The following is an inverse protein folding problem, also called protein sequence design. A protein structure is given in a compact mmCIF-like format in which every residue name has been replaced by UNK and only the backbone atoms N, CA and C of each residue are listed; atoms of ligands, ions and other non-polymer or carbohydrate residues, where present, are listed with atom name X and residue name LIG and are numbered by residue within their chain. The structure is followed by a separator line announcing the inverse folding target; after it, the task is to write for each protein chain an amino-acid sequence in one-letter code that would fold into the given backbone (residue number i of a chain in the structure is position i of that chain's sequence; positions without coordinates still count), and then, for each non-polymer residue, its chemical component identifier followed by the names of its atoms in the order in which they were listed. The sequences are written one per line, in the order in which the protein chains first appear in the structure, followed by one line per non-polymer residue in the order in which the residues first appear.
data_IF_588959463260
#
_entry.id   IF_588959463260
#
_cell.length_a   1.000
_cell.length_b   1.000
_cell.length_c   1.000
_cell.angle_alpha   90.00
_cell.angle_beta   90.00
_cell.angle_gamma   90.00
#
_symmetry.space_group_name_H-M   'P 1'
#
loop_
_entity.id
_entity.type
_entity.pdbx_description
1 polymer ?
#
# COMPACT_ATOMS: atom_id res chain seq x y z
N UNK A 1 92.48 -2.66 9.67
CA UNK A 1 90.62 -2.67 9.75
C UNK A 1 90.45 -4.04 9.94
N UNK A 2 89.94 -4.16 11.29
CA UNK A 2 89.63 -5.50 12.03
C UNK A 2 88.16 -5.64 11.96
N UNK A 3 87.35 -6.92 11.08
CA UNK A 3 86.16 -6.94 10.91
C UNK A 3 85.63 -7.86 12.17
N UNK A 4 85.14 -7.03 12.59
CA UNK A 4 84.46 -7.90 14.26
C UNK A 4 83.60 -8.60 13.41
N UNK A 5 83.95 -10.15 13.41
CA UNK A 5 82.73 -10.81 13.28
C UNK A 5 81.42 -11.21 14.47
N UNK A 6 80.30 -11.06 14.07
CA UNK A 6 79.27 -11.04 15.42
C UNK A 6 79.30 -12.55 15.68
N UNK A 7 79.59 -12.77 16.74
CA UNK A 7 78.71 -14.48 16.86
C UNK A 7 76.98 -14.16 16.91
N UNK A 8 76.77 -14.99 16.12
CA UNK A 8 75.15 -15.14 16.45
C UNK A 8 74.88 -15.94 17.35
N UNK A 9 74.25 -15.27 18.58
CA UNK A 9 73.86 -16.10 19.82
C UNK A 9 72.47 -17.08 19.52
N UNK A 10 72.72 -18.36 19.22
CA UNK A 10 71.32 -18.50 19.23
C UNK A 10 70.57 -18.65 19.85
N UNK A 11 69.23 -18.71 19.05
CA UNK A 11 67.88 -18.74 19.95
C UNK A 11 67.83 -19.91 20.70
N UNK A 12 67.63 -19.47 22.61
CA UNK A 12 67.08 -20.80 23.70
C UNK A 12 65.64 -21.02 22.36
N UNK A 13 65.51 -22.36 22.94
CA UNK A 13 64.06 -23.27 23.15
C UNK A 13 63.16 -22.16 23.50
N UNK A 14 62.85 -21.61 24.75
CA UNK A 14 62.20 -21.45 25.73
C UNK A 14 61.83 -19.71 24.99
N UNK A 15 62.97 -18.89 24.28
CA UNK A 15 62.64 -17.80 23.50
C UNK A 15 61.84 -18.38 22.44
N UNK A 16 61.86 -19.70 21.84
CA UNK A 16 61.03 -19.77 20.17
C UNK A 16 59.56 -19.65 20.68
N UNK A 17 59.68 -20.77 22.00
CA UNK A 17 58.10 -21.16 22.95
C UNK A 17 57.69 -19.52 23.49
N UNK A 18 57.95 -19.28 23.81
CA UNK A 18 57.54 -17.49 23.95
C UNK A 18 57.40 -16.44 22.44
N UNK A 19 58.17 -17.09 22.01
CA UNK A 19 57.21 -16.04 20.80
C UNK A 19 56.35 -16.64 19.77
N UNK A 20 56.50 -18.02 19.86
CA UNK A 20 55.09 -19.02 19.14
C UNK A 20 53.71 -18.70 20.20
N UNK A 21 54.19 -18.45 21.62
CA UNK A 21 52.70 -18.17 22.41
C UNK A 21 52.68 -16.40 22.19
N UNK A 22 53.28 -15.52 21.88
CA UNK A 22 52.67 -14.18 21.42
C UNK A 22 52.26 -13.78 20.31
N UNK A 23 52.72 -14.73 19.16
CA UNK A 23 52.24 -15.13 17.75
C UNK A 23 51.01 -15.52 17.96
N UNK A 24 50.29 -16.49 19.06
CA UNK A 24 49.14 -16.81 18.92
C UNK A 24 48.17 -16.06 19.46
N UNK A 25 49.11 -15.32 20.79
CA UNK A 25 47.52 -14.68 21.22
C UNK A 25 47.25 -13.48 20.16
N UNK A 26 48.66 -12.56 19.74
CA UNK A 26 48.06 -12.04 18.66
C UNK A 26 47.25 -12.34 17.69
N UNK A 27 47.79 -13.65 16.70
CA UNK A 27 46.82 -13.97 15.83
C UNK A 27 45.11 -14.07 16.43
N UNK A 28 45.25 -14.49 17.77
CA UNK A 28 43.39 -14.93 18.12
C UNK A 28 42.96 -13.48 18.55
N UNK A 29 43.71 -12.54 18.83
CA UNK A 29 43.43 -11.18 18.80
C UNK A 29 42.63 -10.41 17.58
N UNK A 30 43.52 -10.49 16.44
CA UNK A 30 43.41 -9.98 15.07
C UNK A 30 42.41 -11.33 14.52
N UNK A 31 41.66 -12.29 14.87
CA UNK A 31 40.39 -12.90 14.42
C UNK A 31 39.30 -13.13 15.38
N UNK A 32 39.50 -12.42 16.50
CA UNK A 32 38.46 -11.50 17.08
C UNK A 32 38.10 -10.13 16.36
N UNK A 33 38.73 -9.57 16.42
CA UNK A 33 38.44 -8.17 15.23
C UNK A 33 37.99 -8.45 13.86
N UNK A 34 38.41 -9.39 13.06
CA UNK A 34 38.32 -9.79 11.76
C UNK A 34 36.66 -10.46 12.30
N UNK A 35 36.39 -10.98 13.17
CA UNK A 35 35.10 -11.52 13.29
C UNK A 35 34.01 -10.44 13.55
N UNK A 36 34.77 -9.72 14.61
CA UNK A 36 33.44 -8.97 15.08
C UNK A 36 33.12 -7.51 13.42
N UNK A 37 34.38 -7.12 12.36
CA UNK A 37 34.15 -6.35 11.43
C UNK A 37 33.23 -7.45 10.37
N UNK A 38 33.52 -8.60 10.43
CA UNK A 38 32.29 -9.38 9.29
C UNK A 38 31.08 -9.22 10.23
N UNK A 39 31.37 -9.54 11.14
CA UNK A 39 29.43 -9.20 11.76
C UNK A 39 28.88 -8.15 11.29
N UNK A 40 29.34 -7.00 11.93
CA UNK A 40 29.13 -5.61 11.67
C UNK A 40 28.72 -5.22 10.29
N UNK A 41 30.10 -5.65 9.21
CA UNK A 41 29.48 -5.37 8.07
C UNK A 41 27.78 -6.09 7.30
N UNK A 42 27.71 -7.30 8.07
CA UNK A 42 26.37 -8.19 7.49
C UNK A 42 25.38 -7.23 8.31
N UNK A 43 25.85 -7.17 9.40
CA UNK A 43 24.50 -6.40 10.27
C UNK A 43 24.21 -4.93 9.68
N UNK A 44 25.27 -3.98 9.06
CA UNK A 44 24.95 -3.16 8.81
C UNK A 44 24.33 -3.39 7.04
N UNK A 45 24.82 -3.87 6.39
CA UNK A 45 24.30 -4.59 4.95
C UNK A 45 22.54 -4.67 5.52
N UNK A 46 22.59 -5.44 5.82
CA UNK A 46 20.77 -6.12 6.62
C UNK A 46 20.22 -4.70 6.78
N UNK A 47 20.92 -4.30 7.36
CA UNK A 47 20.10 -2.29 8.09
C UNK A 47 19.49 -1.25 6.95
N UNK A 48 20.65 -1.47 5.52
CA UNK A 48 20.05 -0.59 4.87
C UNK A 48 19.36 -1.22 3.50
N UNK A 49 19.48 -2.85 3.63
CA UNK A 49 18.33 -3.47 2.62
C UNK A 49 17.01 -3.29 3.12
N UNK A 50 16.99 -3.44 4.62
CA UNK A 50 15.44 -3.19 5.41
C UNK A 50 14.77 -1.43 5.13
N UNK A 51 15.99 -0.64 5.14
CA UNK A 51 16.07 1.31 5.12
C UNK A 51 15.25 1.43 3.59
N UNK A 52 15.42 0.34 2.36
CA UNK A 52 15.24 0.64 1.54
C UNK A 52 13.71 0.12 1.19
N UNK A 53 13.85 -0.91 1.19
CA UNK A 53 12.56 -1.87 1.48
C UNK A 53 11.16 -1.01 2.18
N UNK A 54 11.67 -0.35 3.51
CA UNK A 54 10.67 0.28 3.94
C UNK A 54 10.37 2.17 3.15
N UNK A 55 11.38 2.55 2.83
CA UNK A 55 10.69 3.44 1.91
C UNK A 55 10.24 3.30 0.73
N UNK A 56 10.13 2.36 -0.06
CA UNK A 56 9.39 1.79 -0.89
C UNK A 56 8.18 1.96 -0.54
N UNK A 57 8.13 0.90 0.62
CA UNK A 57 6.69 0.86 0.80
C UNK A 57 5.97 1.60 0.85
N UNK A 58 6.69 2.71 2.16
CA UNK A 58 5.88 3.61 2.48
C UNK A 58 5.62 4.79 1.21
N UNK A 59 6.57 5.13 0.67
CA UNK A 59 6.19 5.96 -0.82
C UNK A 59 4.95 5.20 -1.57
N UNK A 60 4.47 4.07 -1.27
CA UNK A 60 3.18 3.24 -2.23
C UNK A 60 2.57 3.47 -1.11
N UNK A 61 2.52 3.01 0.14
CA UNK A 61 1.29 3.45 0.95
C UNK A 61 0.93 4.77 0.91
N UNK A 62 2.14 6.07 0.79
CA UNK A 62 1.69 7.49 1.26
C UNK A 62 0.98 7.99 -0.34
N UNK A 63 0.71 7.08 -1.42
CA UNK A 63 0.34 6.87 -3.03
C UNK A 63 -0.92 6.62 -2.85
N UNK A 64 -1.43 5.79 -2.19
CA UNK A 64 -2.70 5.18 -2.25
C UNK A 64 -3.60 6.19 -0.97
N UNK A 65 -3.05 6.35 -0.11
CA UNK A 65 -3.62 7.05 1.21
C UNK A 65 -4.08 8.81 0.20
N UNK A 66 -2.85 9.25 -0.52
CA UNK A 66 -3.14 10.52 -1.07
C UNK A 66 -4.28 10.26 -2.34
N UNK A 67 -4.70 9.21 -2.45
CA UNK A 67 -6.00 9.28 -3.44
C UNK A 67 -6.97 8.33 -3.06
N UNK A 68 -7.05 8.06 -1.76
CA UNK A 68 -7.98 7.98 -0.61
C UNK A 68 -9.49 8.87 -0.63
N UNK A 69 -10.65 8.05 -0.95
CA UNK A 69 -11.69 9.20 -0.95
C UNK A 69 -11.82 10.16 -2.53
N UNK A 70 -10.33 9.62 -3.40
CA UNK A 70 -10.55 9.99 -4.69
C UNK A 70 -12.27 9.42 -5.43
N UNK A 71 -13.19 10.00 -5.68
CA UNK A 71 -13.87 9.42 -6.48
C UNK A 71 -14.19 10.48 -8.02
N UNK A 72 -13.59 10.08 -8.86
CA UNK A 72 -13.42 10.72 -9.86
C UNK A 72 -14.53 10.28 -11.33
N UNK A 73 -15.61 11.00 -12.43
CA UNK A 73 -15.56 12.38 -11.74
C UNK A 73 -16.50 11.99 -10.83
N UNK A 74 -16.19 13.82 -9.99
CA UNK A 74 -17.23 13.74 -9.12
C UNK A 74 -18.52 13.46 -9.42
N UNK A 75 -19.28 12.67 -8.23
CA UNK A 75 -20.11 12.13 -8.03
C UNK A 75 -21.07 11.75 -7.10
N UNK A 76 -21.95 11.42 -6.61
CA UNK A 76 -23.02 10.92 -5.96
C UNK A 76 -22.49 9.47 -5.82
N UNK A 77 -22.33 8.96 -4.30
CA UNK A 77 -21.93 7.59 -4.44
C UNK A 77 -23.09 6.91 -4.70
N UNK A 78 -23.58 5.56 -5.45
CA UNK A 78 -24.60 4.95 -5.00
C UNK A 78 -25.14 4.12 -4.47
N UNK A 79 -26.52 4.19 -4.15
CA UNK A 79 -27.36 3.50 -2.59
C UNK A 79 -26.71 2.50 -1.64
N UNK A 80 -26.10 1.56 -2.94
CA UNK A 80 -25.18 0.12 -2.37
C UNK A 80 -24.45 0.46 -1.64
N UNK A 81 -23.80 1.54 -1.78
CA UNK A 81 -22.32 1.64 -1.40
C UNK A 81 -22.88 2.81 0.04
N UNK A 82 -23.23 4.00 -0.15
CA UNK A 82 -23.54 4.44 1.11
C UNK A 82 -24.49 4.11 2.15
N UNK A 83 -25.02 2.63 1.64
CA UNK A 83 -25.83 1.86 2.76
C UNK A 83 -25.37 0.51 3.24
N UNK A 84 -24.25 0.34 2.19
CA UNK A 84 -23.85 -1.14 2.37
C UNK A 84 -22.70 -1.78 3.74
N UNK A 85 -22.92 -3.02 3.64
CA UNK A 85 -22.51 -3.28 5.14
C UNK A 85 -20.77 -3.52 5.19
N UNK A 86 -20.54 -3.38 4.13
CA UNK A 86 -18.82 -2.89 4.04
C UNK A 86 -18.27 -1.51 4.44
N UNK A 87 -17.76 -1.33 4.93
CA UNK A 87 -17.10 0.20 5.35
C UNK A 87 -16.39 0.66 4.48
N UNK A 88 -16.30 1.71 3.71
CA UNK A 88 -15.39 2.68 3.11
C UNK A 88 -14.05 2.94 3.58
N UNK A 89 -14.31 2.81 5.10
CA UNK A 89 -12.52 3.24 5.53
C UNK A 89 -12.87 2.51 6.95
N UNK A 90 -11.66 1.59 7.31
CA UNK A 90 -11.77 0.48 8.59
C UNK A 90 -10.64 0.31 8.83
N UNK A 91 -10.46 0.69 10.32
CA UNK A 91 -8.82 -0.28 10.86
C UNK A 91 -9.35 -1.41 12.15
N UNK A 92 -8.50 -2.60 11.67
CA UNK A 92 -8.62 -3.46 12.19
C UNK A 92 -7.42 -3.28 13.27
N UNK A 93 -6.98 -3.19 14.75
CA UNK A 93 -6.07 -2.66 15.20
C UNK A 93 -5.53 -4.58 15.66
N UNK A 94 -4.05 -4.08 16.29
CA UNK A 94 -3.60 -4.95 16.67
C UNK A 94 -3.62 -6.39 16.41
N UNK A 95 -4.35 -6.63 15.04
CA UNK A 95 -4.53 -8.00 14.74
C UNK A 95 -3.28 -9.03 14.70
N UNK A 96 -3.61 -9.96 15.74
CA UNK A 96 -2.25 -11.10 15.91
C UNK A 96 -2.42 -11.84 14.69
N UNK A 97 -1.09 -12.39 14.26
CA UNK A 97 -0.43 -13.09 12.63
C UNK A 97 0.38 -14.19 13.28
N UNK A 98 0.26 -15.22 13.82
CA UNK A 98 1.02 -16.57 13.79
C UNK A 98 1.83 -16.50 12.28
N UNK A 99 3.10 -16.52 12.13
CA UNK A 99 4.10 -16.67 11.63
C UNK A 99 4.85 -18.03 12.15
N UNK A 100 5.51 -18.74 10.63
CA UNK A 100 6.77 -19.84 11.61
C UNK A 100 7.96 -20.00 10.67
N UNK A 101 8.47 -20.20 11.53
CA UNK A 101 10.02 -19.69 11.42
C UNK A 101 11.00 -21.04 11.65
N UNK A 102 12.06 -20.93 10.89
CA UNK A 102 13.34 -22.03 11.43
C UNK A 102 13.58 -21.80 13.01
N UNK A 103 13.05 -23.16 13.59
CA UNK A 103 13.68 -22.84 15.10
C UNK A 103 15.15 -23.13 15.50
N UNK A 104 15.03 -22.32 16.60
CA UNK A 104 16.21 -21.33 16.74
C UNK A 104 17.32 -22.83 17.44
N UNK A 105 16.91 -23.93 17.97
CA UNK A 105 17.57 -25.03 18.36
C UNK A 105 17.93 -26.35 17.16
N UNK A 106 17.28 -26.25 16.40
CA UNK A 106 16.92 -27.37 15.45
C UNK A 106 16.31 -26.50 13.94
N UNK A 107 17.10 -26.40 13.16
CA UNK A 107 17.45 -25.94 11.67
C UNK A 107 16.29 -26.87 10.77
N UNK A 108 15.87 -28.14 11.74
CA UNK A 108 15.09 -28.58 10.74
C UNK A 108 13.74 -28.85 11.10
N UNK A 109 13.79 -28.16 12.22
CA UNK A 109 11.80 -27.97 12.56
C UNK A 109 11.75 -26.29 12.26
N UNK A 110 10.36 -26.22 12.76
CA UNK A 110 9.94 -24.69 12.87
C UNK A 110 9.17 -24.42 14.07
N UNK A 111 9.33 -22.78 14.08
CA UNK A 111 8.53 -22.63 15.50
C UNK A 111 7.90 -21.38 14.89
N UNK A 112 7.02 -21.27 16.04
CA UNK A 112 5.54 -20.15 15.55
C UNK A 112 5.96 -19.01 16.50
N UNK A 113 5.70 -17.64 15.67
CA UNK A 113 5.77 -16.36 16.52
C UNK A 113 4.92 -16.00 15.56
N UNK A 114 4.18 -14.76 16.52
CA UNK A 114 2.99 -14.13 17.18
C UNK A 114 3.65 -12.70 16.56
N UNK A 115 3.06 -11.74 15.70
CA UNK A 115 3.32 -10.78 14.72
C UNK A 115 2.32 -9.79 14.85
N UNK A 116 1.73 -8.48 15.28
CA UNK A 116 0.86 -8.01 15.82
C UNK A 116 0.97 -6.96 14.99
N UNK A 117 -0.06 -7.04 14.33
CA UNK A 117 -0.44 -5.60 13.25
C UNK A 117 -1.65 -4.92 12.89
N UNK A 118 -1.94 -3.61 13.02
CA UNK A 118 -3.18 -3.19 12.10
C UNK A 118 -3.38 -3.84 10.75
N UNK A 119 -4.32 -3.54 10.52
CA UNK A 119 -5.14 -3.89 8.75
C UNK A 119 -6.38 -2.72 8.44
N UNK A 120 -5.73 -2.13 7.66
CA UNK A 120 -6.31 -0.59 7.46
C UNK A 120 -7.00 -1.05 5.71
N UNK A 121 -8.19 -0.79 6.06
CA UNK A 121 -9.36 -0.39 4.51
C UNK A 121 -9.68 0.56 4.11
N UNK A 122 -9.60 1.10 3.06
CA UNK A 122 -10.06 2.42 2.63
C UNK A 122 -10.78 2.26 1.15
N UNK A 123 -11.81 2.89 0.82
CA UNK A 123 -12.39 3.34 -0.89
C UNK A 123 -11.86 4.11 -1.36
N UNK A 124 -11.50 3.75 -2.56
CA UNK A 124 -11.27 4.75 -3.81
C UNK A 124 -11.43 4.48 -5.49
N UNK A 125 -11.58 5.26 -6.13
CA UNK A 125 -11.29 5.29 -7.92
C UNK A 125 -10.06 5.08 -7.67
N UNK A 126 -9.60 4.38 -8.92
CA UNK A 126 -8.30 3.63 -8.93
C UNK A 126 -7.80 4.36 -10.49
N UNK A 127 -7.03 5.34 -10.65
CA UNK A 127 -6.81 5.46 -12.45
C UNK A 127 -5.88 4.49 -12.94
N UNK A 128 -6.13 4.09 -13.95
CA UNK A 128 -5.91 3.49 -14.55
C UNK A 128 -4.39 3.54 -15.26
N UNK A 129 -3.56 3.17 -15.82
CA UNK A 129 -2.39 3.43 -16.23
C UNK A 129 -2.54 3.69 -18.36
N UNK A 130 -3.46 3.45 -18.42
CA UNK A 130 -4.14 2.93 -19.78
C UNK A 130 -4.72 4.94 -20.37
N UNK A 131 -3.88 5.14 -21.19
CA UNK A 131 -4.09 6.64 -21.84
C UNK A 131 -4.07 6.21 -23.71
N UNK A 132 -5.49 6.51 -23.87
CA UNK A 132 -5.57 6.43 -25.29
C UNK A 132 -5.96 7.58 -26.01
N UNK A 133 -6.45 7.98 -27.61
CA UNK A 133 -7.34 9.07 -27.98
C UNK A 133 -8.06 8.24 -29.30
N UNK A 134 -9.22 9.06 -29.57
CA UNK A 134 -10.07 8.99 -30.17
C UNK A 134 -9.59 8.57 -32.24
N UNK A 135 -9.71 6.99 -32.34
CA UNK A 135 -8.73 7.34 -33.93
C UNK A 135 -9.75 7.79 -34.78
N UNK A 136 -11.11 7.85 -34.52
CA UNK A 136 -11.58 8.45 -35.74
C UNK A 136 -12.93 9.34 -34.91
N UNK A 137 -13.65 10.60 -35.57
CA UNK A 137 -14.93 11.57 -35.02
C UNK A 137 -15.40 10.06 -34.60
N UNK A 138 -16.46 10.36 -33.31
CA UNK A 138 -17.63 9.47 -32.99
C UNK A 138 -18.72 10.56 -33.71
N UNK A 139 -20.04 9.94 -33.95
CA UNK A 139 -21.35 10.02 -34.19
C UNK A 139 -21.70 10.02 -32.94
N UNK A 140 -22.38 11.17 -33.13
CA UNK A 140 -23.93 11.84 -31.08
C UNK A 140 -24.53 12.37 -31.58
N UNK A 141 -25.79 12.57 -30.88
CA UNK A 141 -26.68 13.45 -30.62
C UNK A 141 -26.30 14.92 -30.02
N UNK A 142 -25.75 16.01 -31.22
CA UNK A 142 -25.88 17.26 -30.97
C UNK A 142 -27.33 17.70 -31.14
N UNK A 143 -27.74 18.42 -29.68
CA UNK A 143 -28.75 19.10 -29.49
C UNK A 143 -29.44 20.21 -30.49
N UNK A 144 -28.33 20.97 -30.52
CA UNK A 144 -28.13 22.01 -32.01
C UNK A 144 -27.97 21.77 -33.14
N UNK A 145 -27.74 20.42 -33.49
CA UNK A 145 -27.71 19.88 -34.85
C UNK A 145 -28.81 19.18 -35.42
N UNK A 146 -29.65 19.36 -36.57
CA UNK A 146 -31.07 18.29 -36.48
C UNK A 146 -30.31 17.96 -37.41
N UNK A 147 -29.60 16.30 -37.49
CA UNK A 147 -29.31 15.66 -38.83
C UNK A 147 -28.24 14.27 -38.37
N UNK A 148 -28.29 14.37 -36.90
CA UNK A 148 -27.13 12.96 -36.62
C UNK A 148 -27.97 11.84 -35.82
N UNK A 149 -27.66 10.92 -36.46
CA UNK A 149 -27.79 9.10 -36.16
C UNK A 149 -28.49 9.64 -34.47
N UNK A 150 -29.97 9.10 -34.68
CA UNK A 150 -30.81 8.51 -33.28
C UNK A 150 -30.27 7.83 -32.23
N UNK A 151 -29.22 6.79 -32.84
CA UNK A 151 -28.56 5.78 -32.02
C UNK A 151 -27.11 6.30 -31.50
N UNK A 152 -26.56 6.00 -30.45
CA UNK A 152 -25.51 6.53 -29.43
C UNK A 152 -24.67 5.68 -30.11
N UNK A 153 -23.01 6.01 -29.99
CA UNK A 153 -22.22 4.30 -30.94
C UNK A 153 -22.08 4.04 -29.66
N UNK A 154 -22.26 2.57 -29.73
CA UNK A 154 -22.03 1.31 -28.84
C UNK A 154 -20.87 1.07 -28.60
N UNK A 155 -19.55 1.50 -29.65
CA UNK A 155 -18.22 1.36 -29.21
C UNK A 155 -17.95 2.33 -30.14
N UNK A 156 -16.31 2.57 -29.55
CA UNK A 156 -15.21 3.31 -30.23
C UNK A 156 -13.55 2.60 -30.52
N UNK A 157 -13.42 3.03 -31.67
CA UNK A 157 -11.60 2.62 -31.79
C UNK A 157 -10.80 3.49 -31.26
N UNK A 158 -9.83 3.31 -30.33
CA UNK A 158 -8.62 4.15 -29.89
C UNK A 158 -7.24 3.74 -30.21
N UNK A 159 -6.71 4.90 -30.23
CA UNK A 159 -5.60 5.02 -30.23
C UNK A 159 -4.75 4.65 -29.14
N UNK A 160 -4.13 3.88 -29.15
CA UNK A 160 -3.12 3.73 -27.46
C UNK A 160 -2.21 4.73 -27.32
N UNK A 161 -1.71 5.51 -26.25
CA UNK A 161 -1.26 6.30 -26.15
C UNK A 161 -0.07 5.71 -25.19
N UNK A 162 -0.58 5.14 -23.98
CA UNK A 162 0.31 4.47 -23.02
C UNK A 162 -1.02 3.43 -22.34
N UNK A 163 0.37 2.27 -21.97
CA UNK A 163 -0.70 1.55 -20.98
C UNK A 163 -0.95 0.44 -22.27
N UNK A 164 -1.67 -1.06 -21.28
CA UNK A 164 -2.31 -2.21 -22.60
C UNK A 164 -3.44 -1.87 -22.35
N UNK A 165 -4.49 -2.04 -23.76
CA UNK A 165 -5.48 -2.38 -23.56
C UNK A 165 -6.37 -3.49 -22.67
N UNK A 166 -5.31 -4.62 -22.81
CA UNK A 166 -5.93 -5.71 -21.77
C UNK A 166 -6.00 -5.42 -20.81
N UNK A 167 -5.30 -3.84 -20.06
CA UNK A 167 -5.28 -3.86 -18.44
C UNK A 167 -7.08 -3.21 -18.47
N UNK A 168 -7.59 -2.69 -18.88
CA UNK A 168 -8.78 -2.77 -18.87
C UNK A 168 -10.26 -3.65 -18.58
N UNK A 169 -11.22 -3.66 -18.13
CA UNK A 169 -12.16 -4.28 -17.38
C UNK A 169 -13.42 -3.91 -17.83
N UNK A 170 -14.70 -4.87 -18.18
CA UNK A 170 -15.89 -4.46 -17.71
C UNK A 170 -15.85 -3.60 -16.50
N UNK A 171 -16.49 -2.29 -16.80
CA UNK A 171 -17.62 -1.28 -15.94
C UNK A 171 -16.05 -0.45 -15.48
N UNK A 172 -15.05 -0.66 -16.17
CA UNK A 172 -14.15 0.74 -16.47
C UNK A 172 -14.48 2.47 -17.03
N UNK A 173 -14.47 3.01 -16.22
CA UNK A 173 -14.95 4.40 -16.32
C UNK A 173 -14.10 5.23 -17.69
N UNK A 174 -14.40 5.30 -18.99
CA UNK A 174 -13.76 6.14 -19.62
C UNK A 174 -13.87 7.64 -19.40
N UNK A 175 -12.89 8.19 -18.98
CA UNK A 175 -13.39 9.75 -18.54
C UNK A 175 -12.75 10.41 -20.40
N UNK A 176 -12.96 11.03 -20.80
CA UNK A 176 -12.97 12.14 -22.22
C UNK A 176 -12.33 13.34 -21.55
N UNK A 177 -11.12 13.82 -21.98
CA UNK A 177 -10.53 15.06 -21.75
C UNK A 177 -11.00 16.11 -22.92
N UNK A 178 -11.75 16.21 -23.26
CA UNK A 178 -12.52 16.90 -24.55
C UNK A 178 -13.24 18.42 -23.66
N UNK A 179 -12.34 19.34 -23.81
CA UNK A 179 -12.70 20.67 -22.92
C UNK A 179 -14.46 21.12 -23.11
N UNK A 180 -15.27 20.80 -21.70
CA UNK A 180 -16.43 21.09 -22.29
C UNK A 180 -16.67 22.68 -22.68
N UNK A 181 -17.89 22.75 -23.95
CA UNK A 181 -18.29 24.05 -24.76
C UNK A 181 -18.97 24.21 -24.06
N UNK A 182 -19.54 23.34 -23.05
CA UNK A 182 -21.80 23.33 -21.95
C UNK A 182 -20.83 22.58 -21.07
N UNK A 183 -20.67 22.25 -20.00
CA UNK A 183 -20.62 21.60 -18.78
C UNK A 183 -21.35 20.66 -18.82
N UNK A 184 -20.98 19.75 -19.22
CA UNK A 184 -21.76 18.45 -19.77
C UNK A 184 -20.32 16.81 -20.30
N UNK A 185 -20.32 16.80 -19.23
CA UNK A 185 -18.90 15.67 -18.87
C UNK A 185 -19.48 14.71 -19.77
N UNK A 186 -19.35 13.48 -20.22
CA UNK A 186 -19.79 11.97 -20.24
C UNK A 186 -18.91 11.25 -20.44
N UNK A 187 -19.21 10.09 -19.14
CA UNK A 187 -18.25 9.43 -18.66
C UNK A 187 -18.65 7.66 -19.11
N UNK A 188 -18.66 7.33 -19.93
CA UNK A 188 -19.44 6.32 -20.51
C UNK A 188 -18.67 4.62 -19.56
N UNK A 189 -19.43 3.99 -19.51
CA UNK A 189 -19.00 2.43 -18.63
C UNK A 189 -18.15 1.54 -20.04
N UNK A 190 -17.31 0.63 -20.11
CA UNK A 190 -17.20 0.23 -20.78
C UNK A 190 -17.63 -1.33 -20.82
N UNK A 191 -17.81 -1.57 -21.66
CA UNK A 191 -18.54 -3.26 -21.38
C UNK A 191 -17.53 -4.09 -21.54
N UNK A 192 -15.65 -3.69 -22.24
CA UNK A 192 -14.87 -5.03 -21.89
C UNK A 192 -13.32 -3.97 -22.57
N UNK A 193 -12.62 -5.00 -22.43
CA UNK A 193 -11.48 -4.34 -22.65
C UNK A 193 -10.40 -4.89 -24.19
N UNK A 194 -11.38 -4.81 -25.03
CA UNK A 194 -10.52 -4.77 -27.16
C UNK A 194 -11.10 -3.73 -27.53
N UNK A 195 -9.92 -3.79 -28.72
CA UNK A 195 -10.17 -2.46 -29.48
C UNK A 195 -10.94 -2.87 -30.78
N UNK A 196 -12.06 -2.61 -31.12
CA UNK A 196 -12.46 -0.93 -30.65
C UNK A 196 -13.53 -1.33 -28.83
N UNK A 197 -13.02 -0.71 -28.32
CA UNK A 197 -13.86 -0.54 -26.93
C UNK A 197 -15.12 0.00 -26.78
N UNK A 198 -15.97 -1.37 -26.50
CA UNK A 198 -17.66 -1.64 -26.40
C UNK A 198 -18.03 -0.28 -25.05
N UNK A 199 -19.05 -0.52 -24.98
CA UNK A 199 -19.73 0.83 -23.83
C UNK A 199 -20.53 -0.30 -23.29
N UNK A 200 -21.13 -0.05 -22.32
CA UNK A 200 -22.31 -0.41 -21.70
C UNK A 200 -23.63 -0.06 -22.40
N UNK A 201 -24.30 -0.90 -22.60
CA UNK A 201 -25.42 -1.02 -23.32
C UNK A 201 -27.00 -0.93 -21.72
N UNK A 202 -26.85 -1.59 -20.74
CA UNK A 202 -27.54 -1.52 -19.77
C UNK A 202 -27.56 -0.57 -18.54
N UNK A 203 -28.58 0.52 -18.88
CA UNK A 203 -28.86 1.38 -17.95
C UNK A 203 -28.63 1.00 -16.38
N UNK A 204 -29.33 -0.74 -16.01
CA UNK A 204 -29.10 -1.09 -14.56
C UNK A 204 -27.62 -1.07 -13.71
N UNK A 205 -26.61 -1.03 -15.09
CA UNK A 205 -25.15 -1.67 -14.95
C UNK A 205 -24.62 -0.30 -14.61
N UNK A 206 -24.92 0.62 -15.49
CA UNK A 206 -24.70 1.76 -15.82
C UNK A 206 -25.25 3.27 -13.95
N UNK A 207 -26.09 3.07 -13.78
CA UNK A 207 -26.89 3.64 -12.72
C UNK A 207 -26.36 2.72 -11.49
N UNK A 208 -25.26 1.77 -11.27
CA UNK A 208 -24.63 1.26 -10.02
C UNK A 208 -23.36 1.93 -10.04
N UNK A 209 -22.53 2.84 -11.01
CA UNK A 209 -21.72 3.24 -10.79
C UNK A 209 -21.75 4.77 -10.91
N UNK A 210 -23.08 5.23 -11.48
CA UNK A 210 -22.69 6.67 -11.40
C UNK A 210 -24.47 6.79 -10.93
N UNK A 211 -24.89 7.49 -10.01
CA UNK A 211 -25.70 8.49 -9.94
C UNK A 211 -26.06 9.56 -10.36
N UNK A 212 -27.25 9.69 -11.53
CA UNK A 212 -27.21 11.11 -12.31
C UNK A 212 -26.68 11.50 -13.90
N UNK A 213 -25.56 10.87 -13.78
CA UNK A 213 -24.70 11.40 -14.86
C UNK A 213 -24.18 10.35 -15.58
N UNK A 214 -24.14 8.96 -15.48
CA UNK A 214 -23.91 7.56 -16.31
C UNK A 214 -25.11 8.10 -17.95
N UNK A 215 -24.14 7.88 -18.68
CA UNK A 215 -24.43 7.72 -19.85
C UNK A 215 -24.57 6.20 -20.84
N UNK A 216 -25.64 5.92 -21.23
CA UNK A 216 -25.25 4.49 -22.17
C UNK A 216 -24.66 5.16 -23.40
N UNK A 217 -23.75 3.88 -23.62
CA UNK A 217 -22.64 4.61 -25.03
C UNK A 217 -22.32 6.06 -24.52
N UNK A 218 -22.10 6.64 -25.99
CA UNK A 218 -21.40 8.04 -25.96
C UNK A 218 -23.05 8.88 -26.87
N UNK A 219 -23.13 10.02 -25.89
CA UNK A 219 -24.61 10.53 -26.48
C UNK A 219 -23.67 11.95 -27.21
N UNK A 220 -22.85 12.11 -27.03
CA UNK A 220 -22.17 13.16 -27.84
C UNK A 220 -21.04 12.65 -28.97
N UNK A 221 -21.26 13.45 -29.95
CA UNK A 221 -19.92 13.43 -31.11
C UNK A 221 -18.60 14.68 -30.13
N UNK A 222 -17.75 12.94 -30.43
CA UNK A 222 -16.44 13.78 -30.17
C UNK A 222 -15.50 13.53 -31.20
N UNK A 223 -14.42 14.40 -31.49
CA UNK A 223 -13.49 14.54 -32.40
C UNK A 223 -11.86 13.34 -32.49
N UNK A 224 -11.61 13.09 -33.41
CA UNK A 224 -10.49 12.42 -33.83
C UNK A 224 -9.41 12.97 -32.66
N UNK A 225 -8.26 12.12 -32.28
CA UNK A 225 -7.47 12.44 -31.46
C UNK A 225 -7.60 13.47 -29.74
N UNK A 226 -8.98 13.55 -29.31
CA UNK A 226 -9.45 14.07 -28.10
C UNK A 226 -8.75 12.78 -27.66
N UNK A 227 -8.06 12.90 -26.28
CA UNK A 227 -8.03 11.99 -24.98
C UNK A 227 -8.55 11.57 -24.33
N UNK A 228 -8.02 10.08 -23.55
CA UNK A 228 -9.03 9.73 -23.00
C UNK A 228 -8.03 9.05 -22.03
N UNK A 229 -8.85 8.71 -20.62
CA UNK A 229 -8.21 8.32 -19.93
C UNK A 229 -9.14 7.18 -19.09
N UNK A 230 -8.35 6.06 -18.55
CA UNK A 230 -9.80 5.38 -17.90
C UNK A 230 -9.73 5.10 -16.23
N UNK A 231 -10.76 4.81 -15.62
CA UNK A 231 -10.55 4.99 -14.53
C UNK A 231 -11.55 3.52 -13.74
N UNK A 232 -10.68 2.84 -12.84
CA UNK A 232 -11.35 1.51 -12.45
C UNK A 232 -12.43 2.01 -10.66
N UNK A 233 -13.88 2.31 -11.15
CA UNK A 233 -14.39 2.86 -10.03
C UNK A 233 -14.84 1.43 -9.35
N UNK A 234 -15.02 2.16 -7.78
CA UNK A 234 -15.54 1.50 -6.53
C UNK A 234 -14.99 0.55 -6.34
N UNK A 235 -13.07 0.76 -5.60
CA UNK A 235 -12.36 0.12 -5.38
C UNK A 235 -12.09 0.08 -3.93
N UNK A 236 -11.49 -1.05 -3.23
CA UNK A 236 -11.59 -1.42 -1.59
C UNK A 236 -9.91 -1.76 -1.67
N UNK A 237 -9.15 -0.41 -0.91
CA UNK A 237 -7.60 -1.10 -0.66
C UNK A 237 -7.58 -1.32 0.67
N UNK A 238 -6.57 -2.40 0.88
CA UNK A 238 -6.59 -3.16 2.15
C UNK A 238 -4.94 -3.57 2.36
N UNK A 239 -4.44 -2.96 3.09
CA UNK A 239 -2.94 -2.97 3.90
C UNK A 239 -3.26 -4.24 4.63
N UNK A 240 -2.52 -4.85 4.71
CA UNK A 240 -2.54 -6.76 5.94
C UNK A 240 -0.94 -6.80 6.42
N UNK A 241 -0.74 -7.39 7.45
CA UNK A 241 0.22 -8.26 7.26
C UNK A 241 0.19 -9.37 6.87
N UNK A 242 0.73 -10.60 6.26
CA UNK A 242 0.37 -11.82 6.29
C UNK A 242 1.52 -12.41 6.39
N UNK A 243 1.19 -13.69 6.38
CA UNK A 243 2.56 -15.23 6.47
C UNK A 243 2.21 -15.55 5.32
N UNK A 244 3.42 -15.79 4.57
CA UNK A 244 4.05 -15.46 2.90
C UNK A 244 5.15 -16.79 2.41
N UNK A 245 4.79 -17.71 1.98
CA UNK A 245 6.12 -18.87 2.03
C UNK A 245 6.35 -17.84 0.92
N UNK A 246 7.92 -17.76 0.94
CA UNK A 246 8.36 -16.59 0.18
C UNK A 246 9.76 -17.85 -0.25
N UNK A 247 10.33 -18.50 0.52
CA UNK A 247 11.36 -19.62 0.25
C UNK A 247 11.19 -20.97 -0.07
N UNK A 248 11.43 -21.45 -1.66
CA UNK A 248 10.94 -22.26 -2.26
C UNK A 248 11.50 -23.64 -1.70
N UNK A 249 12.49 -23.60 -1.00
CA UNK A 249 13.35 -24.33 -0.61
C UNK A 249 12.69 -25.03 0.88
N UNK A 250 11.98 -24.23 1.86
CA UNK A 250 11.21 -24.33 3.08
C UNK A 250 10.27 -23.60 3.26
N UNK A 251 8.81 -24.69 2.39
CA UNK A 251 7.76 -24.54 2.13
C UNK A 251 7.14 -24.62 3.56
N UNK A 252 7.59 -25.01 4.53
CA UNK A 252 6.91 -24.61 6.20
C UNK A 252 7.73 -23.43 6.34
N UNK A 253 8.14 -22.45 6.12
CA UNK A 253 8.71 -20.99 6.97
C UNK A 253 7.84 -19.93 5.65
N UNK A 254 6.99 -19.72 6.63
CA UNK A 254 6.28 -18.81 6.50
C UNK A 254 6.35 -16.77 6.88
N UNK A 255 7.31 -15.63 6.09
CA UNK A 255 7.38 -14.45 6.37
C UNK A 255 6.29 -13.60 6.56
N UNK A 256 6.23 -13.00 7.49
CA UNK A 256 5.27 -11.84 7.65
C UNK A 256 5.95 -10.57 6.80
N UNK A 257 5.05 -10.66 5.84
CA UNK A 257 4.89 -9.71 4.76
C UNK A 257 3.86 -8.46 4.78
N UNK A 258 4.04 -6.91 4.66
CA UNK A 258 2.61 -6.34 4.20
C UNK A 258 2.47 -6.33 2.87
N UNK A 259 1.06 -7.22 2.68
CA UNK A 259 0.21 -6.88 1.25
C UNK A 259 -0.42 -6.24 1.43
N UNK A 260 -0.36 -5.50 -0.12
CA UNK A 260 -1.67 -4.57 -0.50
C UNK A 260 -2.76 -5.54 -1.20
N UNK A 261 -3.80 -5.67 -0.71
CA UNK A 261 -4.93 -6.16 -1.61
C UNK A 261 -5.56 -5.05 -2.24
N UNK A 262 -6.32 -5.46 -3.34
CA UNK A 262 -7.24 -4.59 -4.11
C UNK A 262 -8.53 -5.14 -4.59
N UNK A 263 -9.55 -4.80 -4.10
CA UNK A 263 -11.06 -5.49 -4.46
C UNK A 263 -12.01 -4.48 -5.05
N UNK A 264 -13.01 -5.30 -6.15
CA UNK A 264 -14.44 -4.09 -6.04
C UNK A 264 -15.03 -4.17 -5.24
N UNK A 265 -16.13 -2.77 -4.90
CA UNK A 265 -16.75 -3.24 -3.53
C UNK A 265 -17.78 -3.96 -4.19
N UNK A 266 -18.33 -4.67 -2.89
CA UNK A 266 -19.42 -5.35 -2.97
C UNK A 266 -20.80 -4.60 -3.07
N UNK A 267 -21.41 -5.56 -3.91
CA UNK A 267 -22.96 -5.35 -4.57
C UNK A 267 -23.86 -5.57 -3.26
N UNK A 268 -23.17 -6.38 -2.33
CA UNK A 268 -24.08 -7.05 -1.15
C UNK A 268 -23.08 -7.70 -0.14
N UNK A 269 -23.23 -7.76 0.92
CA UNK A 269 -21.91 -8.38 1.80
C UNK A 269 -20.51 -7.87 2.21
N UNK A 270 -19.83 -8.48 2.34
CA UNK A 270 -18.37 -8.18 2.71
C UNK A 270 -17.61 -8.86 1.56
N UNK A 271 -16.13 -8.04 1.42
CA UNK A 271 -15.21 -8.78 0.73
C UNK A 271 -14.85 -9.79 1.46
N UNK A 272 -14.65 -10.94 0.95
CA UNK A 272 -13.34 -12.09 1.34
C UNK A 272 -12.12 -11.84 0.83
N UNK A 273 -11.71 -11.19 1.70
CA UNK A 273 -9.94 -10.61 1.37
C UNK A 273 -8.95 -12.12 1.60
N UNK A 274 -9.60 -13.53 1.78
CA UNK A 274 -8.77 -14.43 1.50
C UNK A 274 -8.63 -14.91 0.25
N UNK A 275 -9.50 -14.67 -0.83
CA UNK A 275 -9.46 -14.61 -2.55
C UNK A 275 -8.81 -14.03 -2.96
N UNK A 276 -8.89 -12.37 -2.45
CA UNK A 276 -8.30 -11.32 -3.15
C UNK A 276 -6.88 -11.64 -3.40
N UNK A 277 -5.93 -10.97 -4.69
CA UNK A 277 -4.54 -11.63 -4.77
C UNK A 277 -4.02 -10.26 -4.07
N UNK A 278 -2.88 -10.84 -3.42
CA UNK A 278 -2.34 -9.58 -3.09
C UNK A 278 -0.79 -9.72 -3.30
N UNK A 279 -0.49 -8.37 -3.78
CA UNK A 279 1.09 -7.75 -3.75
C UNK A 279 1.80 -7.50 -2.89
N UNK A 280 2.84 -8.29 -2.46
CA UNK A 280 4.11 -8.06 -1.60
C UNK A 280 4.64 -6.53 -1.53
N UNK A 281 4.21 -5.98 -0.44
CA UNK A 281 4.95 -4.51 -0.24
C UNK A 281 6.28 -4.16 0.30
N UNK A 282 6.02 -5.05 1.10
CA UNK A 282 7.12 -5.23 2.23
C UNK A 282 7.34 -6.35 2.65
N UNK A 283 8.91 -7.17 2.68
CA UNK A 283 9.21 -8.20 3.21
C UNK A 283 9.49 -8.25 4.77
N UNK A 284 9.61 -9.43 5.36
CA UNK A 284 9.95 -9.07 7.12
C UNK A 284 8.90 -8.10 8.07
N UNK A 285 8.33 -7.72 7.90
CA UNK A 285 7.45 -7.48 8.73
C UNK A 285 7.23 -7.10 9.75
N UNK A 286 7.92 -6.93 11.13
CA UNK A 286 7.58 -6.73 12.31
C UNK A 286 6.32 -6.23 13.06
N UNK A 287 6.02 -4.70 12.43
CA UNK A 287 4.90 -4.35 12.94
C UNK A 287 4.32 -3.61 11.98
N UNK A 288 3.08 -3.32 11.73
CA UNK A 288 2.23 -2.10 10.72
C UNK A 288 1.36 -1.52 11.48
N UNK A 289 1.61 0.10 11.95
CA UNK A 289 0.86 0.58 13.12
C UNK A 289 0.09 1.90 12.67
N UNK A 290 -1.16 2.20 12.01
CA UNK A 290 -1.65 3.17 11.79
C UNK A 290 -2.37 4.14 13.37
N UNK A 291 -1.92 5.96 13.07
CA UNK A 291 -2.88 6.29 13.81
C UNK A 291 -3.70 7.71 13.48
N UNK A 292 -4.55 8.14 13.36
CA UNK A 292 -5.15 8.97 13.18
C UNK A 292 -5.14 10.26 14.03
N UNK A 293 -5.31 11.43 13.24
CA UNK A 293 -5.73 12.89 14.09
C UNK A 293 -6.20 13.89 13.47
N UNK A 294 -7.18 14.06 14.18
CA UNK A 294 -7.90 15.64 13.96
C UNK A 294 -7.77 17.04 14.14
N UNK A 295 -6.83 16.63 15.18
CA UNK A 295 -6.11 18.43 15.45
C UNK A 295 -4.67 18.41 15.39
N UNK A 296 -4.78 18.01 14.10
CA UNK A 296 -2.96 18.46 13.51
C UNK A 296 -2.05 17.56 14.30
N UNK A 297 -2.10 16.83 14.69
CA UNK A 297 -1.05 15.81 15.20
C UNK A 297 -0.94 16.10 16.65
N UNK A 298 -1.76 17.08 17.68
CA UNK A 298 -1.69 17.19 19.10
C UNK A 298 -1.95 16.21 19.72
N UNK A 299 -2.96 14.92 19.20
CA UNK A 299 -3.07 14.15 19.98
C UNK A 299 -3.30 12.86 19.01
N UNK A 300 -3.53 11.88 19.37
CA UNK A 300 -3.61 10.64 18.51
C UNK A 300 -4.85 10.17 18.88
N UNK A 301 -6.06 9.25 18.26
CA UNK A 301 -7.10 8.92 17.97
C UNK A 301 -6.76 7.20 19.02
N UNK A 302 -5.68 6.85 18.71
CA UNK A 302 -5.65 5.34 19.62
C UNK A 302 -5.69 5.40 20.90
N UNK A 303 -6.05 4.82 21.38
CA UNK A 303 -6.71 4.62 22.96
C UNK A 303 -4.94 4.41 23.47
N UNK A 304 -4.43 5.09 24.53
CA UNK A 304 -3.08 4.85 25.25
C UNK A 304 -3.55 3.70 26.48
N UNK A 305 -4.64 3.53 27.03
CA UNK A 305 -4.99 2.62 27.64
C UNK A 305 -6.66 2.16 27.88
N UNK A 306 -7.17 0.59 28.31
CA UNK A 306 -8.40 0.30 27.78
C UNK A 306 -8.63 -0.74 26.52
N UNK A 307 -9.59 -1.03 26.16
CA UNK A 307 -9.12 -1.55 24.74
C UNK A 307 -9.07 -1.10 23.90
N UNK A 308 -8.50 -1.53 22.81
CA UNK A 308 -7.90 -0.92 21.61
C UNK A 308 -8.49 -1.45 20.28
N UNK A 309 -9.69 -1.19 20.37
CA UNK A 309 -10.37 -1.21 18.90
C UNK A 309 -10.92 -0.01 18.17
N UNK A 310 -11.61 -0.17 16.92
CA UNK A 310 -12.15 0.70 16.16
C UNK A 310 -12.53 1.39 16.60
N UNK A 311 -13.89 1.61 17.25
CA UNK A 311 -15.16 2.08 17.80
C UNK A 311 -14.83 3.01 18.60
N UNK A 312 -13.81 2.75 19.70
CA UNK A 312 -13.03 3.63 20.53
C UNK A 312 -11.95 4.57 19.86
N UNK A 313 -11.60 3.63 18.84
CA UNK A 313 -10.88 4.82 18.39
C UNK A 313 -11.75 6.10 17.20
N UNK A 314 -12.91 5.77 16.74
CA UNK A 314 -14.14 6.41 16.46
C UNK A 314 -14.04 7.52 17.17
N UNK A 315 -14.79 7.09 18.35
CA UNK A 315 -15.15 7.46 19.28
C UNK A 315 -14.17 8.83 19.96
N UNK A 316 -12.97 8.79 19.96
CA UNK A 316 -11.57 9.91 20.18
C UNK A 316 -11.84 10.65 19.20
N UNK A 317 -11.60 10.00 17.78
CA UNK A 317 -12.01 11.04 16.64
C UNK A 317 -12.95 11.65 16.70
N UNK A 318 -14.51 11.40 17.14
CA UNK A 318 -15.88 12.52 16.49
C UNK A 318 -15.00 13.50 18.00
N UNK A 319 -14.99 12.99 19.42
CA UNK A 319 -13.95 14.41 19.75
C UNK A 319 -13.56 14.97 19.82
N UNK A 320 -12.27 14.83 19.28
CA UNK A 320 -11.03 15.74 18.59
C UNK A 320 -12.30 16.57 17.44
N UNK A 321 -12.97 15.97 16.85
CA UNK A 321 -13.38 17.26 15.60
C UNK A 321 -14.84 17.79 16.21
N UNK A 322 -15.34 17.84 17.66
CA UNK A 322 -16.35 18.62 18.29
C UNK A 322 -15.26 19.75 18.58
N UNK A 323 -14.44 19.29 19.08
CA UNK A 323 -13.37 20.51 19.73
C UNK A 323 -13.10 21.69 18.69
N UNK A 324 -12.12 20.41 17.08
CA UNK A 324 -11.05 21.32 16.21
C UNK A 324 -11.77 21.08 15.27
N UNK A 325 -12.77 20.35 14.71
CA UNK A 325 -13.16 19.92 13.29
C UNK A 325 -14.03 20.89 12.77
N UNK A 326 -13.90 21.32 11.64
CA UNK A 326 -15.18 22.16 10.72
C UNK A 326 -16.27 22.09 10.86
N UNK A 327 -17.27 23.28 10.60
CA UNK A 327 -18.46 23.37 11.07
C UNK A 327 -19.23 22.52 9.97
N UNK A 328 -20.16 21.35 10.44
CA UNK A 328 -20.94 20.58 9.57
C UNK A 328 -20.29 19.15 9.62
N UNK A 329 -18.78 19.04 9.82
CA UNK A 329 -17.87 17.56 10.28
C UNK A 329 -17.75 17.42 10.96
N UNK A 330 -18.57 16.76 12.39
CA UNK A 330 -18.25 17.03 13.72
C UNK A 330 -17.94 15.49 13.58
N UNK A 331 -18.37 14.33 12.85
CA UNK A 331 -18.32 12.97 12.92
C UNK A 331 -17.63 12.18 11.79
N UNK A 332 -17.05 11.12 11.90
CA UNK A 332 -16.51 10.39 10.95
C UNK A 332 -17.67 8.87 11.08
N UNK A 333 -18.63 8.77 12.23
CA UNK A 333 -19.65 7.97 12.41
C UNK A 333 -20.88 8.53 11.77
N UNK A 334 -21.09 9.74 10.84
CA UNK A 334 -22.47 10.44 10.59
C UNK A 334 -22.51 9.31 9.70
N UNK A 335 -23.99 8.74 9.41
CA UNK A 335 -24.08 7.88 8.29
C UNK A 335 -24.83 8.71 7.04
N UNK A 336 -24.71 10.13 7.00
CA UNK A 336 -25.16 10.60 5.77
C UNK A 336 -24.00 11.27 5.34
N UNK A 337 -22.81 11.19 5.82
CA UNK A 337 -21.38 11.45 5.43
C UNK A 337 -20.57 10.53 5.17
N UNK A 338 -20.85 8.92 5.36
CA UNK A 338 -19.72 7.72 5.12
C UNK A 338 -18.55 7.89 4.23
N UNK A 339 -18.70 8.66 3.54
CA UNK A 339 -17.28 9.30 3.09
C UNK A 339 -16.29 10.28 3.47
N UNK A 340 -16.39 9.96 4.86
CA UNK A 340 -15.84 11.29 5.91
C UNK A 340 -14.17 11.85 5.58
N UNK A 341 -13.70 10.79 5.58
CA UNK A 341 -11.94 10.62 4.92
C UNK A 341 -11.66 11.79 3.55
N UNK A 342 -12.70 12.00 2.54
CA UNK A 342 -12.89 12.60 1.68
C UNK A 342 -12.98 14.19 1.65
N UNK A 343 -13.58 14.15 2.90
CA UNK A 343 -13.83 15.88 3.44
C UNK A 343 -13.26 16.09 4.43
N UNK A 344 -13.22 15.60 5.19
CA UNK A 344 -12.49 16.18 6.95
C UNK A 344 -10.99 15.89 6.75
N UNK A 345 -10.32 16.86 7.04
CA UNK A 345 -8.86 16.77 7.41
C UNK A 345 -8.45 16.00 7.92
N UNK A 346 -7.52 14.64 7.70
CA UNK A 346 -7.47 14.33 8.76
C UNK A 346 -5.91 13.69 8.60
N UNK A 347 -4.69 13.82 9.70
CA UNK A 347 -3.29 13.37 9.52
C UNK A 347 -3.02 11.68 10.05
N UNK A 348 -2.73 11.44 9.10
CA UNK A 348 -2.81 9.75 9.08
C UNK A 348 -0.46 9.51 9.67
N UNK A 349 -0.47 9.04 10.55
CA UNK A 349 0.81 8.73 11.23
C UNK A 349 1.12 7.12 11.11
N UNK A 350 1.97 6.65 10.07
CA UNK A 350 1.85 5.15 9.32
C UNK A 350 3.58 4.94 10.06
N UNK A 351 3.07 3.74 11.19
CA UNK A 351 4.62 3.17 11.44
C UNK A 351 4.84 1.83 10.65
N UNK A 352 6.10 1.81 10.30
CA UNK A 352 6.28 0.29 9.16
C UNK A 352 7.58 -0.15 10.33
N UNK A 353 7.38 -1.23 11.35
CA UNK A 353 8.42 -1.91 11.68
C UNK A 353 8.64 -3.10 11.01
N UNK A 354 9.97 -2.86 10.52
CA UNK A 354 10.89 -4.06 9.67
C UNK A 354 11.83 -4.97 10.23
N UNK A 355 12.18 -6.05 10.25
CA UNK A 355 13.38 -6.88 10.83
C UNK A 355 14.27 -7.24 9.77
N UNK A 356 15.32 -8.09 10.66
CA UNK A 356 16.55 -8.72 9.34
C UNK A 356 15.46 -10.16 9.17
N UNK A 357 16.25 -10.83 8.35
CA UNK A 357 15.52 -12.10 8.20
C UNK A 357 15.50 -13.07 8.52
N UNK A 358 16.75 -12.98 9.39
CA UNK A 358 17.39 -14.25 10.21
C UNK A 358 17.31 -13.48 12.00
N UNK A 359 17.46 -14.55 12.89
CA UNK A 359 17.56 -14.08 14.50
C UNK A 359 19.04 -14.27 14.78
N UNK A 360 20.10 -13.69 15.11
CA UNK A 360 20.81 -13.47 15.31
C UNK A 360 21.62 -13.54 16.24
N UNK A 361 22.46 -14.28 17.50
CA UNK A 361 22.76 -14.13 18.94
C UNK A 361 23.53 -12.61 18.99
N UNK A 362 23.93 -11.84 17.95
CA UNK A 362 24.35 -10.73 18.15
C UNK A 362 23.16 -9.40 18.20
N UNK A 363 22.22 -9.83 17.89
CA UNK A 363 21.19 -8.88 18.34
C UNK A 363 20.31 -9.13 19.62
N UNK A 364 20.70 -10.42 20.30
CA UNK A 364 20.17 -10.63 21.29
C UNK A 364 20.36 -9.38 23.00
N UNK A 365 19.71 -9.29 23.55
CA UNK A 365 20.50 -9.02 24.83
C UNK A 365 21.00 -9.21 25.62
N UNK A 366 20.52 -10.86 25.41
CA UNK A 366 20.41 -11.68 26.35
C UNK A 366 21.60 -12.87 26.00
N UNK A 367 22.50 -13.14 26.90
CA UNK A 367 23.21 -14.24 26.13
C UNK A 367 22.94 -15.37 26.01
N UNK A 368 22.98 -16.43 25.01
CA UNK A 368 22.31 -17.63 24.96
C UNK A 368 21.13 -17.46 24.25
N UNK A 369 20.42 -16.57 23.81
CA UNK A 369 19.74 -16.47 22.88
C UNK A 369 19.23 -15.69 21.52
N UNK A 370 18.59 -15.85 20.63
CA UNK A 370 19.04 -15.14 19.09
C UNK A 370 17.53 -13.96 19.27
N UNK A 371 17.91 -12.83 18.29
CA UNK A 371 16.63 -12.02 18.23
C UNK A 371 17.09 -11.42 16.60
N UNK A 372 15.84 -10.76 16.21
CA UNK A 372 15.93 -10.24 15.42
C UNK A 372 16.58 -8.83 15.45
N UNK A 373 17.17 -7.89 14.89
CA UNK A 373 17.19 -6.58 15.03
C UNK A 373 15.85 -5.80 13.99
N UNK A 374 15.19 -5.26 14.36
CA UNK A 374 13.70 -4.08 14.06
C UNK A 374 14.50 -2.71 13.68
N UNK A 375 13.79 -1.92 12.81
CA UNK A 375 13.78 -0.81 12.44
C UNK A 375 12.71 -0.37 12.32
N UNK A 376 12.02 0.99 12.96
CA UNK A 376 11.02 1.22 12.68
C UNK A 376 11.11 2.92 11.55
N UNK A 377 9.88 2.90 10.67
CA UNK A 377 10.24 3.96 10.09
C UNK A 377 8.93 4.45 10.03
N UNK A 378 8.97 5.82 9.99
CA UNK A 378 7.28 6.57 10.29
C UNK A 378 7.56 7.63 8.84
N UNK A 379 6.15 7.81 8.51
CA UNK A 379 5.68 8.38 7.47
C UNK A 379 3.94 9.08 8.44
N UNK A 380 4.16 10.67 7.70
CA UNK A 380 2.76 11.38 8.17
C UNK A 380 2.41 11.81 6.61
N UNK A 381 1.19 11.10 6.82
CA UNK A 381 -0.01 11.59 5.66
C UNK A 381 -0.84 11.87 6.02
N UNK A 382 -1.51 13.43 5.19
CA UNK A 382 -2.84 14.12 5.01
C UNK A 382 -3.58 13.49 3.87
N UNK A 383 -4.40 12.80 3.80
CA UNK A 383 -5.04 12.82 2.18
C UNK A 383 -5.73 14.08 1.90
N UNK A 384 -5.84 13.65 0.21
CA UNK A 384 -6.55 14.94 -0.07
C UNK A 384 -7.83 14.94 -0.12
N UNK A 385 -8.08 16.36 0.53
CA UNK A 385 -9.33 17.05 0.43
C UNK A 385 -9.92 16.90 -0.30
N UNK A 386 -10.95 16.03 -1.43
CA UNK A 386 -11.48 16.07 -2.29
C UNK A 386 -13.21 17.01 -2.34
N UNK A 387 -13.35 16.86 -1.53
CA UNK A 387 -14.91 17.63 -0.98
C UNK A 387 -14.79 19.26 -1.31
N UNK A 388 -13.81 19.89 -0.80
CA UNK A 388 -13.48 21.39 -1.08
C UNK A 388 -12.89 21.46 -2.54
N UNK A 389 -13.55 21.98 -3.65
CA UNK A 389 -13.37 22.03 -5.26
C UNK A 389 -14.19 21.80 -6.36
N UNK A 390 -15.72 21.37 -5.69
CA UNK A 390 -16.53 21.34 -6.78
C UNK A 390 -17.66 22.95 -6.86
#
# INVERSE_FOLDING_TARGET
MCATRRTHLGFSLVELMVAVAFTAILMAGLARVFRGSASNYAAVNETIGIQRSNRWALEQISDDFSQAGMIFPDRALPTYIMSGSEPLFSLALDQALTVKRISDTDPTTTQDETVTSDVIEFFQDIPLRVRAEFATNTDGEDIAYTGVPTSPPTSVTLNLLAGNITDLQANDVMVILDSGEKGYWEHPLIAGGTNPIAFQTDQNVVNRFAMGNGTVGLKKPHFAKVPVMFMRPAQLVRFSVQAVGLDPANSGVRLPCLVRQQADYPLTGTVDWTKVPGRIVAENVDGFRLDLSFDGGRTWTRPTTGTVDWATMQANANSQLNSAGLQGLKSITDPLHPDWFRSINCLIRIDLTSRTPLRRSEYATTPGTRAYRTRTQTILVSPRNFAYGS
#
